data_IF_283869350605
#
_entry.id   IF_283869350605
#
_cell.length_a   1.000
_cell.length_b   1.000
_cell.length_c   1.000
_cell.angle_alpha   90.00
_cell.angle_beta   90.00
_cell.angle_gamma   90.00
#
_symmetry.space_group_name_H-M   'P 1'
#
loop_
_entity.id
_entity.type
_entity.pdbx_description
1 polymer ?
#
# COMPACT_ATOMS: atom_id res chain seq x y z
N UNK A 1 -21.91 22.47 -5.14
CA UNK A 1 -20.64 22.03 -6.31
C UNK A 1 -22.14 20.54 -6.58
N UNK A 2 -23.02 20.59 -7.38
CA UNK A 2 -24.03 19.79 -7.94
C UNK A 2 -23.76 18.60 -8.41
N UNK A 3 -23.04 18.82 -9.44
CA UNK A 3 -22.54 17.74 -11.32
C UNK A 3 -21.15 17.16 -10.44
N UNK A 4 -20.21 18.32 -9.94
CA UNK A 4 -19.26 17.81 -10.01
C UNK A 4 -18.47 17.32 -8.41
N UNK A 5 -19.23 17.79 -7.32
CA UNK A 5 -18.94 17.35 -6.10
C UNK A 5 -17.89 17.86 -6.01
N UNK A 6 -16.84 17.42 -5.04
CA UNK A 6 -15.58 17.95 -4.63
C UNK A 6 -14.31 17.27 -5.45
N UNK A 7 -14.66 16.57 -7.12
CA UNK A 7 -13.57 16.19 -7.53
C UNK A 7 -12.53 17.19 -8.00
N UNK A 8 -12.93 18.41 -8.45
CA UNK A 8 -11.89 19.54 -9.07
C UNK A 8 -11.58 19.85 -8.47
N UNK A 9 -11.72 20.40 -7.25
CA UNK A 9 -10.63 20.54 -5.95
C UNK A 9 -9.77 19.54 -5.47
N UNK A 10 -10.30 18.24 -5.68
CA UNK A 10 -9.03 17.01 -5.35
C UNK A 10 -8.26 16.82 -6.32
N UNK A 11 -8.89 16.98 -7.86
CA UNK A 11 -7.41 17.29 -8.52
C UNK A 11 -6.32 18.31 -8.56
N UNK A 12 -7.05 19.38 -7.85
CA UNK A 12 -6.18 21.13 -8.45
C UNK A 12 -5.11 20.96 -6.90
N UNK A 13 -5.57 19.78 -6.01
CA UNK A 13 -4.44 19.60 -4.64
C UNK A 13 -4.17 17.76 -4.83
N UNK A 14 -3.67 17.65 -6.01
CA UNK A 14 -3.23 15.94 -6.38
C UNK A 14 -1.90 16.02 -5.93
N UNK A 15 -1.33 16.78 -5.62
CA UNK A 15 -0.07 16.95 -5.74
C UNK A 15 0.27 17.09 -3.72
N UNK A 16 -0.60 17.24 -3.20
CA UNK A 16 -1.03 17.56 -1.43
C UNK A 16 -2.36 17.18 -0.94
N UNK A 17 -2.44 15.78 -1.63
CA UNK A 17 -4.20 15.02 -0.95
C UNK A 17 -4.34 15.26 0.20
N UNK A 18 -2.98 14.36 1.19
CA UNK A 18 -3.30 14.65 2.41
C UNK A 18 -3.08 15.96 3.16
N UNK A 19 -2.17 16.98 2.61
CA UNK A 19 -2.93 18.17 2.90
C UNK A 19 -3.96 18.87 3.09
N UNK A 20 -4.83 18.69 1.69
CA UNK A 20 -5.91 19.00 1.35
C UNK A 20 -7.30 18.02 2.30
N UNK A 21 -6.88 17.11 2.35
CA UNK A 21 -8.04 16.30 3.65
C UNK A 21 -7.59 16.74 4.85
N UNK A 22 -6.23 17.09 5.64
CA UNK A 22 -5.84 17.11 6.71
C UNK A 22 -6.56 18.61 7.09
N UNK A 23 -6.64 19.89 6.04
CA UNK A 23 -7.31 21.23 5.83
C UNK A 23 -8.79 21.09 6.22
N UNK A 24 -9.36 20.38 5.65
CA UNK A 24 -10.91 20.32 5.88
C UNK A 24 -11.32 19.30 7.31
N UNK A 25 -10.40 18.23 7.67
CA UNK A 25 -10.88 17.28 8.66
C UNK A 25 -10.93 18.66 9.91
N UNK A 26 -9.73 19.55 9.67
CA UNK A 26 -9.31 20.31 10.86
C UNK A 26 -10.57 21.34 10.54
N UNK A 27 -10.86 22.18 9.63
CA UNK A 27 -12.36 22.93 9.58
C UNK A 27 -14.18 22.20 9.92
N UNK A 28 -13.72 20.90 10.04
CA UNK A 28 -14.56 20.31 10.00
C UNK A 28 -14.94 19.59 11.46
N UNK A 29 -14.05 19.65 12.36
CA UNK A 29 -13.90 19.06 13.83
C UNK A 29 -13.19 17.36 13.46
N UNK A 30 -13.05 17.27 12.66
CA UNK A 30 -12.29 16.07 12.59
C UNK A 30 -13.43 14.97 11.50
N UNK A 31 -14.74 15.48 11.13
CA UNK A 31 -15.12 14.67 10.28
C UNK A 31 -15.91 15.27 9.49
N UNK A 32 -15.56 15.33 8.23
CA UNK A 32 -16.44 15.69 6.89
C UNK A 32 -17.31 14.13 5.99
N UNK A 33 -18.01 14.56 5.37
CA UNK A 33 -18.75 14.28 3.60
C UNK A 33 -18.42 14.91 2.49
N UNK A 34 -18.03 13.91 1.77
CA UNK A 34 -17.47 14.20 0.39
C UNK A 34 -18.67 13.52 -1.06
N UNK A 35 -18.81 14.10 -1.51
CA UNK A 35 -19.45 13.86 -3.32
C UNK A 35 -18.55 14.31 -3.99
N UNK A 36 -18.52 12.75 -5.01
CA UNK A 36 -17.68 12.95 -6.26
C UNK A 36 -18.67 13.49 -7.40
N UNK A 37 -17.95 13.06 -8.93
CA UNK A 37 -18.88 13.49 -10.01
C UNK A 37 -20.67 12.89 -9.78
N UNK A 38 -21.61 13.37 -10.27
CA UNK A 38 -22.62 12.91 -10.24
C UNK A 38 -23.03 11.59 -11.27
N UNK A 39 -23.83 10.85 -10.71
CA UNK A 39 -23.66 9.19 -10.97
C UNK A 39 -22.18 8.40 -10.86
N UNK A 40 -20.67 8.99 -10.07
CA UNK A 40 -19.52 8.55 -10.48
C UNK A 40 -19.59 7.90 -9.15
N UNK A 41 -20.86 7.15 -8.20
CA UNK A 41 -20.73 6.53 -7.04
C UNK A 41 -19.59 6.58 -6.03
N UNK A 42 -18.78 7.75 -6.50
CA UNK A 42 -18.26 7.88 -5.43
C UNK A 42 -18.67 9.38 -4.21
N UNK A 43 -18.70 8.78 -3.40
CA UNK A 43 -19.34 9.53 -1.86
C UNK A 43 -18.88 8.98 -0.64
N UNK A 44 -19.09 9.60 0.51
CA UNK A 44 -18.54 9.29 1.52
C UNK A 44 -18.20 10.05 2.93
N UNK A 45 -17.66 9.64 3.95
CA UNK A 45 -17.27 9.94 4.91
C UNK A 45 -15.61 10.03 5.13
N UNK A 46 -15.03 11.28 5.09
CA UNK A 46 -13.47 10.91 5.95
C UNK A 46 -13.60 11.46 7.30
N UNK A 47 -12.95 10.71 8.16
CA UNK A 47 -13.32 10.74 10.08
C UNK A 47 -11.66 10.73 10.51
N UNK A 48 -11.17 11.59 11.28
CA UNK A 48 -9.86 11.23 12.15
C UNK A 48 -10.03 11.19 13.57
N UNK A 49 -11.37 10.74 13.65
CA UNK A 49 -11.96 10.86 15.33
C UNK A 49 -11.82 9.82 15.53
N UNK A 50 -10.89 9.50 16.60
CA UNK A 50 -10.56 8.29 17.20
C UNK A 50 -11.84 7.38 17.78
N UNK A 51 -12.57 7.43 18.24
CA UNK A 51 -14.28 6.69 18.86
C UNK A 51 -14.70 6.56 17.35
N UNK A 52 -14.60 7.35 16.03
CA UNK A 52 -15.30 7.16 14.76
C UNK A 52 -14.27 5.84 14.08
N UNK A 53 -13.29 5.94 14.66
CA UNK A 53 -12.19 4.88 13.83
C UNK A 53 -12.20 3.72 14.48
N UNK A 54 -12.64 3.47 15.61
CA UNK A 54 -12.78 2.38 16.73
C UNK A 54 -13.88 1.88 16.21
N UNK A 55 -15.07 2.63 16.19
CA UNK A 55 -16.52 2.03 16.38
C UNK A 55 -16.02 1.26 14.28
N UNK A 56 -15.52 1.96 13.38
CA UNK A 56 -15.75 1.17 12.19
C UNK A 56 -14.55 0.01 12.19
N UNK A 57 -13.26 0.10 12.64
CA UNK A 57 -12.37 -0.91 12.36
C UNK A 57 -12.75 -1.99 13.73
N UNK A 58 -12.97 -1.49 14.67
CA UNK A 58 -13.35 -3.03 15.63
C UNK A 58 -14.34 -3.12 16.08
N UNK A 59 -15.34 -1.67 16.87
CA UNK A 59 -16.45 -2.10 17.18
C UNK A 59 -17.62 -2.76 16.24
N UNK A 60 -17.58 -2.07 15.02
CA UNK A 60 -18.62 -2.53 13.91
C UNK A 60 -18.17 -2.94 12.71
N UNK A 61 -16.95 -3.45 12.53
CA UNK A 61 -16.61 -3.82 11.05
C UNK A 61 -17.20 -4.16 9.86
N UNK A 62 -18.37 -5.33 10.60
CA UNK A 62 -19.08 -5.97 9.62
C UNK A 62 -19.87 -4.70 8.70
N UNK A 63 -19.90 -3.59 9.27
CA UNK A 63 -21.30 -2.79 8.79
C UNK A 63 -19.94 -1.76 7.74
N UNK A 64 -18.63 -2.34 7.94
CA UNK A 64 -17.72 -0.85 6.88
C UNK A 64 -17.56 -2.12 6.07
N UNK A 65 -18.02 -2.48 4.98
CA UNK A 65 -17.31 -3.05 3.33
C UNK A 65 -16.66 -2.34 2.95
N UNK A 66 -15.32 -2.59 1.77
CA UNK A 66 -15.11 -1.80 0.85
C UNK A 66 -15.77 -1.99 0.06
N UNK A 67 -16.51 -2.40 -0.17
CA UNK A 67 -17.95 -2.89 -1.05
C UNK A 67 -17.71 -2.86 -2.84
N UNK A 68 -18.54 -2.63 -3.34
CA UNK A 68 -18.40 -2.94 -5.07
C UNK A 68 -17.67 -1.49 -5.68
N UNK A 69 -18.00 -0.47 -5.23
CA UNK A 69 -16.96 0.54 -5.93
C UNK A 69 -15.51 0.43 -5.77
N UNK A 70 -14.57 -0.29 -4.37
CA UNK A 70 -13.99 -0.51 -4.58
C UNK A 70 -13.68 -1.94 -5.20
N UNK A 71 -14.32 -3.28 -4.83
CA UNK A 71 -13.61 -4.40 -5.75
C UNK A 71 -13.81 -4.28 -6.90
N UNK A 72 -14.92 -3.37 -7.51
CA UNK A 72 -14.76 -3.61 -9.09
C UNK A 72 -13.90 -2.25 -10.01
N UNK A 73 -13.02 -1.32 -8.59
CA UNK A 73 -11.76 -0.65 -9.52
C UNK A 73 -10.59 -1.77 -9.33
N UNK A 74 -10.35 -2.97 -8.01
CA UNK A 74 -9.38 -3.46 -8.01
C UNK A 74 -9.62 -4.72 -8.69
N UNK A 75 -11.04 -5.23 -9.29
CA UNK A 75 -10.98 -6.36 -9.87
C UNK A 75 -9.77 -6.99 -10.77
N UNK A 76 -9.15 -6.21 -11.71
CA UNK A 76 -8.36 -7.23 -12.65
C UNK A 76 -6.89 -7.20 -11.70
N UNK A 77 -6.53 -6.74 -11.05
CA UNK A 77 -5.35 -7.26 -10.27
C UNK A 77 -5.27 -7.84 -9.50
N UNK A 78 -6.26 -7.88 -7.74
CA UNK A 78 -6.76 -8.38 -6.69
C UNK A 78 -7.45 -8.94 -7.22
N UNK A 79 -8.64 -9.56 -7.45
CA UNK A 79 -9.80 -10.33 -8.06
C UNK A 79 -10.38 -10.07 -6.69
N UNK A 80 -10.35 -11.61 -5.68
CA UNK A 80 -11.15 -11.60 -4.57
C UNK A 80 -9.81 -11.92 -3.58
N UNK A 81 -8.88 -11.75 -3.83
CA UNK A 81 -7.62 -11.63 -2.98
C UNK A 81 -7.77 -10.61 -1.57
N UNK A 82 -6.94 -11.33 -0.55
CA UNK A 82 -7.23 -10.35 0.61
C UNK A 82 -7.16 -8.91 0.40
N UNK A 83 -6.45 -8.26 0.27
CA UNK A 83 -6.92 -6.75 -0.16
C UNK A 83 -8.24 -6.52 -1.13
N UNK A 84 -8.64 -7.19 -1.64
CA UNK A 84 -9.92 -6.94 -2.15
C UNK A 84 -11.08 -7.98 -1.55
N UNK A 85 -10.84 -8.70 -0.92
CA UNK A 85 -12.05 -9.37 -0.60
C UNK A 85 -12.80 -8.47 0.65
N UNK A 86 -14.56 -8.76 1.08
CA UNK A 86 -15.15 -8.74 2.19
C UNK A 86 -15.19 -9.56 3.18
N UNK A 87 -16.14 -9.30 4.35
CA UNK A 87 -16.79 -10.20 5.36
C UNK A 87 -15.97 -11.30 5.58
N UNK A 88 -16.68 -12.59 5.17
CA UNK A 88 -16.26 -13.97 5.65
C UNK A 88 -15.19 -14.09 4.89
N UNK A 89 -14.72 -14.04 3.84
CA UNK A 89 -13.93 -14.95 2.67
C UNK A 89 -12.66 -13.88 3.36
N UNK A 90 -12.48 -12.46 3.34
CA UNK A 90 -11.65 -11.45 3.93
C UNK A 90 -10.96 -12.12 5.09
N UNK A 91 -12.07 -12.81 6.34
CA UNK A 91 -11.87 -13.55 7.70
C UNK A 91 -11.10 -14.51 7.39
N UNK A 92 -11.50 -15.54 6.97
CA UNK A 92 -10.89 -16.77 6.40
C UNK A 92 -9.11 -16.74 5.95
N UNK A 93 -9.08 -15.67 4.58
CA UNK A 93 -8.29 -15.35 4.36
C UNK A 93 -6.81 -14.63 5.49
N UNK A 94 -7.62 -13.77 5.73
CA UNK A 94 -6.53 -13.33 6.37
C UNK A 94 -6.54 -14.52 7.76
N UNK A 95 -7.23 -15.05 8.25
CA UNK A 95 -6.45 -15.48 9.26
C UNK A 95 -5.09 -17.01 8.91
N UNK A 96 -5.55 -17.52 7.25
CA UNK A 96 -4.62 -18.13 7.15
C UNK A 96 -3.19 -17.81 7.27
N UNK A 97 -3.50 -16.11 6.45
CA UNK A 97 -1.89 -15.48 6.49
C UNK A 97 -1.27 -14.95 7.43
N UNK A 98 -2.33 -14.62 8.42
CA UNK A 98 -1.70 -14.13 10.07
C UNK A 98 -0.93 -15.28 10.52
N UNK A 99 -1.55 -16.95 9.97
CA UNK A 99 -1.02 -17.80 11.15
C UNK A 99 0.45 -18.30 10.59
N UNK A 100 0.52 -18.15 8.73
CA UNK A 100 1.45 -18.65 8.32
C UNK A 100 2.89 -17.38 8.34
N UNK A 101 2.28 -16.31 8.16
CA UNK A 101 3.55 -15.17 8.61
C UNK A 101 3.68 -14.86 10.27
N UNK A 102 3.02 -15.06 10.80
CA UNK A 102 3.94 -15.19 12.40
C UNK A 102 4.33 -16.39 12.30
N UNK A 103 4.29 -17.71 11.68
CA UNK A 103 4.84 -18.92 11.93
C UNK A 103 6.53 -18.72 12.84
N UNK A 104 6.57 -19.47 13.57
CA UNK A 104 8.40 -18.72 13.95
C UNK A 104 9.31 -19.19 12.71
N UNK A 105 8.89 -19.93 12.10
CA UNK A 105 9.87 -20.27 11.07
C UNK A 105 9.53 -19.73 9.45
N UNK A 106 8.39 -18.62 9.46
CA UNK A 106 8.26 -17.97 8.55
C UNK A 106 9.16 -16.43 9.16
N UNK A 107 8.85 -15.99 10.28
CA UNK A 107 9.31 -14.80 11.05
C UNK A 107 10.87 -15.32 10.71
N UNK A 108 11.60 -16.20 11.25
CA UNK A 108 13.32 -16.54 10.79
C UNK A 108 13.57 -16.63 9.50
N UNK A 109 12.88 -16.72 8.78
CA UNK A 109 13.55 -16.88 7.52
C UNK A 109 13.27 -15.60 6.81
N UNK A 110 12.40 -14.92 7.68
CA UNK A 110 12.29 -13.45 6.63
C UNK A 110 13.00 -12.38 7.25
N UNK A 111 13.65 -12.80 8.36
CA UNK A 111 14.30 -11.78 8.94
C UNK A 111 16.09 -12.19 8.37
N UNK A 112 16.55 -13.65 8.31
CA UNK A 112 17.37 -14.00 7.09
C UNK A 112 17.62 -13.58 6.08
N UNK A 113 16.55 -13.26 5.36
CA UNK A 113 16.46 -12.53 3.66
C UNK A 113 16.75 -11.47 3.89
N UNK A 114 16.15 -11.01 4.65
CA UNK A 114 16.48 -9.31 5.28
C UNK A 114 17.27 -8.83 5.16
N UNK A 115 18.37 -9.86 6.31
CA UNK A 115 20.02 -9.47 6.53
C UNK A 115 20.77 -10.18 5.43
N UNK A 116 20.84 -10.76 4.45
CA UNK A 116 20.94 -11.75 3.41
C UNK A 116 20.98 -10.17 2.55
N UNK A 117 19.79 -9.77 1.92
CA UNK A 117 19.46 -8.51 1.23
C UNK A 117 20.15 -7.41 1.62
N UNK A 118 20.50 -7.03 2.70
CA UNK A 118 21.13 -6.04 3.41
C UNK A 118 22.54 -6.01 2.90
N UNK A 119 22.89 -7.15 3.52
CA UNK A 119 24.49 -7.47 3.34
C UNK A 119 25.28 -7.77 1.75
N UNK A 120 24.37 -8.62 1.42
CA UNK A 120 24.87 -9.04 -0.01
C UNK A 120 24.61 -8.11 -1.26
N UNK A 121 23.55 -7.31 -0.98
CA UNK A 121 22.86 -6.11 -2.30
C UNK A 121 23.32 -4.89 -1.61
N UNK A 122 22.23 -4.30 -0.71
CA UNK A 122 21.89 -2.81 -0.40
C UNK A 122 23.61 -2.48 -0.17
N UNK A 123 24.22 -2.92 0.87
CA UNK A 123 25.74 -2.21 1.25
C UNK A 123 26.70 -2.43 -0.06
N UNK A 124 26.52 -3.01 -0.81
CA UNK A 124 27.41 -3.33 -2.38
C UNK A 124 27.17 -1.96 -2.98
N UNK A 125 25.75 -2.04 -3.34
CA UNK A 125 25.09 -0.89 -3.98
C UNK A 125 25.32 0.67 -3.35
N UNK A 126 25.00 0.62 -2.15
CA UNK A 126 25.48 1.93 -1.34
C UNK A 126 26.87 2.00 -1.50
N UNK A 127 27.92 1.19 -1.45
CA UNK A 127 29.34 1.27 -1.32
C UNK A 127 29.76 1.96 -2.85
N UNK A 128 29.40 1.29 -3.64
CA UNK A 128 29.25 1.69 -5.38
C UNK A 128 28.92 3.20 -5.19
N UNK A 129 27.98 3.37 -5.40
CA UNK A 129 27.59 4.74 -5.13
C UNK A 129 28.38 6.17 -4.06
N UNK A 130 28.74 5.13 -3.05
CA UNK A 130 29.64 5.98 -2.16
C UNK A 130 31.28 6.10 -2.78
N UNK A 131 31.58 5.27 -3.96
CA UNK A 131 32.93 5.23 -4.54
C UNK A 131 32.62 6.13 -5.27
N UNK A 132 31.57 6.31 -6.17
CA UNK A 132 31.31 7.06 -7.68
C UNK A 132 31.01 8.96 -7.29
N UNK A 133 30.56 9.01 -6.07
CA UNK A 133 30.25 10.01 -5.36
C UNK A 133 28.81 10.66 -6.12
N UNK A 134 28.17 9.87 -6.95
CA UNK A 134 27.08 10.08 -7.82
C UNK A 134 25.85 10.27 -6.79
N UNK A 135 24.61 11.39 -6.96
CA UNK A 135 23.46 11.28 -6.25
C UNK A 135 22.63 9.69 -7.04
N UNK A 136 21.95 9.46 -6.66
CA UNK A 136 21.19 8.08 -6.74
C UNK A 136 19.94 8.32 -5.96
N UNK A 137 18.69 7.60 -6.37
CA UNK A 137 17.19 7.44 -5.99
C UNK A 137 16.97 6.76 -4.86
N UNK A 138 16.41 6.98 -3.60
CA UNK A 138 16.76 6.65 -2.56
C UNK A 138 15.24 5.89 -2.73
N UNK A 139 14.18 6.00 -3.34
CA UNK A 139 12.96 5.79 -3.42
C UNK A 139 13.23 4.70 -4.26
N UNK A 140 13.65 4.18 -5.64
CA UNK A 140 13.99 3.42 -6.56
C UNK A 140 14.66 2.47 -5.52
N UNK A 141 15.43 2.90 -4.75
CA UNK A 141 16.56 1.81 -3.95
C UNK A 141 15.95 1.15 -3.61
N UNK A 142 15.06 1.71 -2.18
CA UNK A 142 14.43 1.25 -1.35
C UNK A 142 13.16 0.14 -2.00
N UNK A 143 12.19 0.38 -2.98
CA UNK A 143 11.68 -0.43 -3.84
C UNK A 143 12.20 -1.66 -4.44
N UNK A 144 13.49 -1.27 -4.92
CA UNK A 144 13.82 -2.72 -5.07
C UNK A 144 14.11 -3.68 -4.15
N UNK A 145 14.66 -3.04 -2.99
CA UNK A 145 15.11 -3.47 -1.85
C UNK A 145 13.62 -4.41 -1.47
N UNK A 146 12.58 -3.93 -0.93
CA UNK A 146 11.26 -4.21 -1.15
C UNK A 146 10.52 -5.36 -1.75
N UNK A 147 10.95 -5.26 -3.13
CA UNK A 147 10.45 -6.21 -4.01
C UNK A 147 10.54 -7.35 -4.04
N UNK A 148 12.44 -7.09 -3.63
CA UNK A 148 13.08 -8.52 -3.62
C UNK A 148 12.93 -8.96 -2.47
N UNK A 149 12.58 -8.43 -1.45
CA UNK A 149 12.28 -8.86 -0.27
C UNK A 149 11.01 -9.49 -0.15
N UNK A 150 10.07 -9.24 -0.55
CA UNK A 150 8.22 -10.04 -0.34
C UNK A 150 8.79 -10.72 -1.66
N UNK A 151 9.13 -11.22 -2.33
CA UNK A 151 9.59 -12.59 -4.14
C UNK A 151 10.23 -13.30 -3.31
N UNK A 152 11.42 -12.93 -2.54
CA UNK A 152 12.32 -14.36 -1.72
C UNK A 152 11.22 -14.56 -0.57
N UNK A 153 11.33 -13.72 0.00
CA UNK A 153 10.09 -14.29 1.75
C UNK A 153 8.92 -14.80 1.10
N UNK A 154 7.96 -14.37 0.27
CA UNK A 154 6.86 -14.48 0.00
C UNK A 154 6.68 -15.99 -1.15
N UNK A 155 7.72 -15.71 -2.00
CA UNK A 155 7.44 -16.77 -3.18
C UNK A 155 8.89 -17.68 -3.56
N UNK A 156 9.53 -17.37 -2.56
CA UNK A 156 11.42 -17.69 -2.77
C UNK A 156 12.06 -18.47 -4.06
N UNK A 157 11.97 -16.87 -4.76
CA UNK A 157 12.42 -16.59 -6.14
C UNK A 157 13.16 -15.25 -5.55
N UNK A 158 14.29 -14.81 -6.26
CA UNK A 158 14.90 -13.28 -5.98
C UNK A 158 15.22 -12.64 -7.35
N UNK A 159 14.41 -11.93 -7.47
CA UNK A 159 14.55 -11.17 -8.76
C UNK A 159 15.46 -10.18 -9.80
N UNK A 160 16.94 -10.17 -8.13
CA UNK A 160 17.53 -9.55 -8.94
C UNK A 160 17.56 -8.04 -9.03
N UNK A 161 16.21 -7.24 -8.81
CA UNK A 161 16.81 -5.91 -8.95
C UNK A 161 17.24 -5.19 -8.05
N UNK A 162 18.04 -5.29 -7.02
CA UNK A 162 18.72 -5.11 -6.02
C UNK A 162 20.20 -5.13 -6.63
N UNK A 163 20.66 -5.69 -7.58
CA UNK A 163 22.07 -6.20 -8.21
C UNK A 163 23.57 -5.24 -8.52
N UNK A 164 24.45 -5.23 -8.42
CA UNK A 164 24.82 -4.31 -8.37
C UNK A 164 24.91 -3.23 -9.59
N UNK A 165 24.31 -3.06 -10.58
CA UNK A 165 24.05 -2.64 -12.22
C UNK A 165 23.16 -2.10 -11.74
N UNK A 166 21.52 -2.78 -10.97
CA UNK A 166 20.82 -1.98 -10.89
C UNK A 166 19.94 -2.27 -11.75
N UNK A 167 19.32 -3.72 -12.30
CA UNK A 167 19.08 -3.98 -13.83
C UNK A 167 17.36 -3.41 -13.87
N UNK A 168 17.02 -3.35 -15.04
CA UNK A 168 15.52 -3.24 -15.06
C UNK A 168 14.59 -4.67 -15.58
N UNK A 169 14.30 -4.65 -14.70
CA UNK A 169 13.60 -6.23 -14.42
C UNK A 169 11.84 -5.54 -14.60
N UNK A 170 12.08 -6.56 -16.04
CA UNK A 170 10.45 -6.27 -16.61
C UNK A 170 9.18 -5.92 -15.82
N UNK A 171 9.66 -7.49 -15.31
CA UNK A 171 8.18 -7.89 -13.96
C UNK A 171 8.00 -6.47 -13.14
N UNK A 172 9.42 -5.97 -12.52
CA UNK A 172 9.24 -5.28 -11.28
C UNK A 172 8.41 -3.79 -12.24
N UNK A 173 9.55 -3.70 -13.21
CA UNK A 173 8.98 -2.36 -14.46
C UNK A 173 7.35 -2.28 -14.60
N UNK A 174 6.76 -3.59 -14.66
CA UNK A 174 5.39 -3.24 -14.92
C UNK A 174 4.50 -3.45 -13.71
N UNK A 175 4.68 -4.09 -12.83
CA UNK A 175 4.47 -3.32 -10.92
C UNK A 175 4.73 -2.40 -11.00
N UNK A 176 5.37 -1.25 -10.98
CA UNK A 176 4.95 0.32 -10.90
C UNK A 176 4.26 1.37 -11.95
#
# INVERSE_FOLDING_TARGET
>A
WPVFGVTPEFFSNRNDVYGWVTRWLKTCRGTFTYRGIWLGGSYGAVTCVPANVEYMLKTNFKNFPKGSFYKDRFSDLLEDGIFNADTESWKEQRRIIITEMHSTRFVEHSFQTTQDLVREKLLKVMESFTRSQEAFDLQDVLLRLTFDNICIAGLGDDPGTLDSDLPIVPFAQAFE
#
